data_IF_714312175436
#
_entry.id   IF_714312175436
#
_cell.length_a   1.000
_cell.length_b   1.000
_cell.length_c   1.000
_cell.angle_alpha   90.00
_cell.angle_beta   90.00
_cell.angle_gamma   90.00
#
_symmetry.space_group_name_H-M   'P 1'
#
loop_
_entity.id
_entity.type
_entity.pdbx_description
1 polymer ?
#
# COMPACT_ATOMS: atom_id res chain seq x y z
N UNK A 1 18.04 4.03 -9.89
CA UNK A 1 17.96 3.58 -8.30
C UNK A 1 16.90 3.76 -7.80
N UNK A 2 16.19 2.75 -7.24
CA UNK A 2 14.82 3.05 -6.43
C UNK A 2 15.34 3.23 -5.27
N UNK A 3 14.83 5.04 -4.72
CA UNK A 3 15.60 5.74 -3.69
C UNK A 3 14.24 5.49 -2.63
N UNK A 4 13.85 4.74 -2.46
CA UNK A 4 12.59 4.03 -1.16
C UNK A 4 13.98 4.06 -0.01
N UNK A 5 14.38 4.65 1.38
CA UNK A 5 15.10 4.28 2.23
C UNK A 5 15.30 3.29 2.80
N UNK A 6 15.19 1.61 2.27
CA UNK A 6 14.69 0.87 2.92
C UNK A 6 15.73 0.40 4.05
N UNK A 7 16.95 0.62 4.06
CA UNK A 7 17.87 0.82 5.26
C UNK A 7 17.21 1.49 6.69
N UNK A 8 16.39 2.33 6.69
CA UNK A 8 15.94 2.82 7.86
C UNK A 8 14.88 2.09 7.88
N UNK A 9 13.79 0.84 7.89
CA UNK A 9 12.88 0.13 8.44
C UNK A 9 13.44 -0.77 9.97
N UNK A 10 12.93 -0.02 10.59
CA UNK A 10 12.86 -0.62 12.18
C UNK A 10 14.09 0.42 12.73
N UNK A 11 14.30 2.07 12.39
CA UNK A 11 15.04 2.92 12.65
C UNK A 11 13.87 3.90 13.20
N UNK A 12 14.65 4.99 13.91
CA UNK A 12 13.82 5.30 14.56
C UNK A 12 13.22 6.62 13.40
N UNK A 13 12.42 7.42 13.47
CA UNK A 13 11.72 8.90 12.37
C UNK A 13 12.61 9.87 12.77
N UNK A 14 12.97 10.27 13.47
CA UNK A 14 14.18 11.27 14.06
C UNK A 14 15.11 11.15 12.98
N UNK A 15 15.60 9.66 12.66
CA UNK A 15 16.51 9.89 11.68
C UNK A 15 16.44 10.03 10.25
N UNK A 16 15.56 10.47 9.66
CA UNK A 16 14.26 10.26 8.56
C UNK A 16 14.62 12.51 8.47
N UNK A 17 15.76 12.99 7.94
CA UNK A 17 15.31 14.18 7.54
C UNK A 17 14.38 14.70 6.64
N UNK A 18 13.72 15.93 7.30
CA UNK A 18 13.00 16.76 6.41
C UNK A 18 10.85 15.64 6.37
N UNK A 19 11.10 14.64 7.31
CA UNK A 19 9.70 14.29 7.38
C UNK A 19 8.89 14.69 8.45
N UNK A 20 7.48 14.93 7.78
CA UNK A 20 6.37 16.01 8.74
C UNK A 20 5.66 14.93 8.83
N UNK A 21 4.69 15.62 9.93
CA UNK A 21 3.08 14.76 10.42
C UNK A 21 2.20 16.30 10.56
N UNK A 22 1.34 15.81 10.41
CA UNK A 22 -0.07 16.65 10.67
C UNK A 22 -0.93 16.60 11.93
N UNK A 23 -0.23 15.43 12.35
CA UNK A 23 -0.68 15.32 13.54
C UNK A 23 0.05 15.84 15.04
N UNK A 24 -0.77 16.29 15.78
CA UNK A 24 -0.31 17.38 17.39
C UNK A 24 -0.28 16.26 18.08
N UNK A 25 -0.87 15.21 18.14
CA UNK A 25 -0.73 14.30 19.19
C UNK A 25 -0.47 12.85 18.61
N UNK A 26 0.78 12.48 19.29
CA UNK A 26 0.91 10.88 19.15
C UNK A 26 -0.04 9.88 19.61
N UNK A 27 -0.81 9.65 18.55
CA UNK A 27 -1.57 8.06 18.67
C UNK A 27 -1.32 6.66 19.23
N UNK A 28 -2.08 6.31 20.17
CA UNK A 28 -2.01 5.01 20.37
C UNK A 28 -0.93 4.23 19.83
N UNK A 29 -1.68 3.80 18.50
CA UNK A 29 -1.48 3.00 17.04
C UNK A 29 0.42 3.46 16.63
N UNK A 30 0.58 4.65 16.83
CA UNK A 30 2.02 4.97 15.61
C UNK A 30 1.28 6.06 15.00
N UNK A 31 2.60 6.94 13.97
CA UNK A 31 2.12 7.96 13.38
C UNK A 31 2.29 8.07 11.91
N UNK A 32 1.78 8.44 11.06
CA UNK A 32 2.53 8.67 9.67
C UNK A 32 2.95 9.86 9.28
N UNK A 33 4.32 10.20 9.07
CA UNK A 33 5.08 11.05 8.92
C UNK A 33 5.20 11.11 6.72
N UNK A 34 5.38 12.35 6.68
CA UNK A 34 5.41 12.42 5.04
C UNK A 34 6.85 13.03 5.08
N UNK A 35 7.23 12.36 3.36
CA UNK A 35 8.24 13.26 3.34
C UNK A 35 7.95 13.80 1.50
N UNK A 36 7.81 15.44 1.44
CA UNK A 36 7.71 15.54 -0.02
C UNK A 36 8.72 15.27 -1.08
N UNK A 37 8.82 14.42 -2.29
CA UNK A 37 10.10 13.98 -2.69
C UNK A 37 9.51 14.42 -4.20
N UNK A 38 10.12 14.81 -5.52
CA UNK A 38 9.92 14.49 -6.93
C UNK A 38 11.05 13.50 -7.41
N UNK A 39 10.86 12.23 -7.47
CA UNK A 39 11.47 11.19 -7.78
C UNK A 39 10.46 10.06 -8.82
N UNK A 40 10.86 9.04 -9.66
CA UNK A 40 10.86 8.06 -9.95
C UNK A 40 10.85 6.42 -9.29
N UNK A 41 9.77 5.99 -9.54
CA UNK A 41 9.85 4.21 -9.23
C UNK A 41 10.10 3.71 -10.33
N UNK A 42 10.59 3.08 -11.15
CA UNK A 42 10.89 2.20 -12.27
C UNK A 42 10.11 2.96 -13.29
N UNK A 43 10.59 4.47 -13.61
CA UNK A 43 9.78 5.02 -14.12
C UNK A 43 8.74 5.88 -14.24
N UNK A 44 8.04 5.32 -13.18
CA UNK A 44 6.42 6.16 -12.77
C UNK A 44 7.25 7.28 -11.62
N UNK A 45 6.42 8.35 -12.07
CA UNK A 45 6.68 9.67 -11.11
C UNK A 45 6.21 9.46 -9.65
N UNK A 46 6.53 9.12 -9.01
CA UNK A 46 5.78 9.86 -7.29
C UNK A 46 6.26 11.36 -6.75
N UNK A 47 5.27 11.57 -5.38
CA UNK A 47 5.44 12.83 -4.91
C UNK A 47 5.51 13.02 -4.19
N UNK A 48 5.79 11.71 -3.14
CA UNK A 48 5.87 11.83 -1.39
C UNK A 48 5.96 10.46 -1.17
N UNK A 49 6.59 10.06 -0.21
CA UNK A 49 6.72 9.03 0.23
C UNK A 49 6.06 8.90 1.95
N UNK A 50 5.31 8.68 2.48
CA UNK A 50 4.58 7.80 3.32
C UNK A 50 5.27 7.22 4.11
N UNK A 51 5.48 7.62 5.77
CA UNK A 51 6.12 6.52 6.57
C UNK A 51 5.25 6.14 7.91
N UNK A 52 4.80 4.88 7.71
CA UNK A 52 4.09 4.60 9.28
C UNK A 52 4.97 4.38 10.08
N UNK A 53 4.98 4.28 11.65
CA UNK A 53 6.00 4.35 12.81
C UNK A 53 4.83 3.36 13.63
N UNK A 54 5.38 2.91 14.85
CA UNK A 54 5.23 2.22 16.25
C UNK A 54 4.76 3.44 16.88
N UNK A 55 4.50 3.00 17.78
CA UNK A 55 4.28 3.84 19.42
C UNK A 55 5.47 4.14 19.95
N UNK A 56 6.71 3.79 19.31
CA UNK A 56 7.86 3.70 20.13
C UNK A 56 8.80 4.65 18.64
N UNK A 57 7.78 5.01 18.20
CA UNK A 57 8.43 5.87 16.17
C UNK A 57 9.22 5.14 15.73
N UNK A 58 9.60 4.25 15.75
CA UNK A 58 10.42 2.80 14.69
C UNK A 58 9.34 2.75 13.82
N UNK A 59 9.96 2.88 12.44
CA UNK A 59 9.80 2.43 11.31
C UNK A 59 8.99 1.46 10.99
N UNK A 60 7.99 1.21 10.08
CA UNK A 60 7.38 -0.22 10.37
C UNK A 60 7.39 -0.58 9.08
N UNK A 61 6.93 0.79 7.91
CA UNK A 61 7.00 0.41 6.41
C UNK A 61 7.01 2.21 5.98
N UNK A 62 7.57 2.14 4.74
CA UNK A 62 7.18 3.46 3.65
C UNK A 62 6.12 2.64 2.41
N UNK A 63 5.74 3.82 2.32
CA UNK A 63 4.41 3.44 1.29
C UNK A 63 4.86 5.13 0.04
N UNK A 64 4.40 4.65 -0.96
CA UNK A 64 4.56 5.55 -2.48
C UNK A 64 2.86 5.67 -3.09
N UNK A 65 3.04 6.44 -3.49
CA UNK A 65 1.64 6.03 -4.49
C UNK A 65 2.01 6.80 -6.11
N UNK A 66 2.06 5.77 -7.20
CA UNK A 66 1.92 5.89 -8.31
C UNK A 66 0.21 5.92 -9.01
N UNK A 67 0.50 7.57 -9.49
CA UNK A 67 -0.77 8.01 -10.31
C UNK A 67 -1.04 7.12 -11.65
N UNK A 68 -1.07 5.42 -11.49
CA UNK A 68 -1.41 5.07 -12.85
C UNK A 68 -1.78 3.74 -11.96
N UNK A 69 -2.51 2.85 -12.97
CA UNK A 69 -2.75 1.63 -12.43
C UNK A 69 -1.49 0.33 -13.14
N UNK A 70 -1.18 -0.28 -12.54
CA UNK A 70 -0.18 -1.11 -12.94
C UNK A 70 -0.64 -1.65 -14.16
N UNK A 71 0.19 -1.90 -15.26
CA UNK A 71 0.25 -2.62 -16.05
C UNK A 71 1.00 -3.65 -16.08
N UNK A 72 1.04 -4.72 -17.08
CA UNK A 72 2.26 -5.43 -17.86
C UNK A 72 3.55 -4.88 -17.64
N UNK A 73 3.70 -4.06 -18.40
CA UNK A 73 5.30 -3.18 -18.36
C UNK A 73 5.82 -2.80 -17.65
N UNK A 74 4.76 -1.90 -16.22
CA UNK A 74 5.24 -1.87 -14.92
C UNK A 74 5.42 -3.29 -14.24
N UNK A 75 4.38 -4.05 -14.09
CA UNK A 75 4.54 -5.72 -13.84
C UNK A 75 5.98 -6.17 -13.80
N UNK A 76 6.74 -6.70 -15.11
CA UNK A 76 7.26 -7.00 -15.89
C UNK A 76 8.66 -6.16 -15.52
N UNK A 77 8.51 -4.73 -15.16
CA UNK A 77 10.09 -3.69 -14.76
C UNK A 77 10.27 -4.30 -13.06
N UNK A 78 8.84 -4.35 -12.40
CA UNK A 78 8.74 -5.14 -11.05
C UNK A 78 9.80 -6.42 -10.99
N UNK A 79 9.63 -7.42 -11.68
CA UNK A 79 9.90 -8.55 -11.70
C UNK A 79 11.41 -8.84 -11.86
N UNK A 80 11.57 -7.71 -13.39
CA UNK A 80 13.11 -7.84 -13.24
C UNK A 80 14.06 -7.51 -12.25
N UNK A 81 13.31 -6.30 -11.34
CA UNK A 81 13.72 -5.60 -10.10
C UNK A 81 13.91 -6.87 -8.80
N UNK A 82 12.84 -6.98 -8.38
CA UNK A 82 12.37 -7.66 -7.53
C UNK A 82 12.17 -9.52 -7.38
N UNK A 83 12.15 -9.72 -9.03
CA UNK A 83 12.08 -11.61 -9.10
C UNK A 83 10.57 -11.74 -9.10
N UNK A 84 10.29 -12.95 -9.16
CA UNK A 84 8.41 -13.43 -9.42
C UNK A 84 8.18 -13.13 -7.94
N UNK A 85 7.15 -12.45 -8.05
CA UNK A 85 6.33 -11.99 -6.66
C UNK A 85 6.06 -13.55 -6.00
N UNK A 86 5.51 -14.00 -4.59
CA UNK A 86 5.35 -15.07 -3.73
C UNK A 86 3.78 -15.55 -4.12
N UNK A 87 2.96 -14.35 -4.29
CA UNK A 87 1.24 -14.14 -3.85
C UNK A 87 0.91 -13.37 -4.92
N UNK A 88 -0.29 -13.65 -5.48
CA UNK A 88 -0.83 -12.35 -6.07
C UNK A 88 -2.41 -12.84 -5.79
N UNK A 89 -3.32 -11.95 -5.42
CA UNK A 89 -5.08 -11.90 -5.44
C UNK A 89 -5.70 -10.96 -5.91
N UNK A 90 -7.28 -11.61 -6.25
CA UNK A 90 -7.87 -11.11 -6.66
C UNK A 90 -9.38 -10.91 -5.83
N UNK A 91 -10.11 -10.47 -6.02
CA UNK A 91 -11.16 -10.21 -5.24
C UNK A 91 -12.13 -11.56 -5.81
N UNK A 92 -12.73 -12.10 -5.32
CA UNK A 92 -13.47 -13.86 -5.10
C UNK A 92 -14.89 -13.09 -5.25
N UNK A 93 -15.67 -14.39 -4.70
CA UNK A 93 -16.88 -14.86 -4.48
C UNK A 93 -17.38 -13.29 -3.39
N UNK A 94 -18.23 -12.43 -3.66
CA UNK A 94 -19.27 -11.80 -2.46
C UNK A 94 -19.78 -12.54 -1.31
N UNK A 95 -19.22 -12.44 -0.03
CA UNK A 95 -19.26 -13.62 0.55
C UNK A 95 -20.73 -12.82 1.54
N UNK A 96 -20.58 -11.68 1.50
CA UNK A 96 -22.10 -10.65 2.38
C UNK A 96 -21.77 -9.07 2.08
N UNK A 97 -22.88 -8.45 1.41
CA UNK A 97 -23.03 -7.23 1.11
C UNK A 97 -24.40 -6.63 2.37
N UNK A 98 -23.46 -5.65 3.07
CA UNK A 98 -24.40 -4.94 3.88
C UNK A 98 -24.81 -3.87 3.59
N UNK A 99 -26.09 -4.00 2.89
CA UNK A 99 -26.74 -2.37 2.59
C UNK A 99 -27.24 -2.03 3.66
N UNK A 100 -26.47 -0.90 4.24
CA UNK A 100 -26.78 0.37 5.14
C UNK A 100 -27.45 1.94 4.50
N UNK A 101 -28.57 1.63 3.96
CA UNK A 101 -29.28 2.92 3.30
C UNK A 101 -29.54 3.53 4.52
N UNK A 102 -28.80 4.45 4.69
CA UNK A 102 -29.06 5.72 5.83
C UNK A 102 -29.05 6.97 5.11
N UNK A 103 -30.43 7.12 4.45
CA UNK A 103 -30.95 8.05 4.22
C UNK A 103 -31.10 9.39 4.63
N UNK A 104 -29.61 10.34 4.38
CA UNK A 104 -29.52 11.77 4.70
C UNK A 104 -29.29 12.34 3.64
N UNK A 105 -29.77 13.35 3.33
CA UNK A 105 -30.14 14.48 2.14
C UNK A 105 -28.28 14.55 1.26
N UNK A 106 -27.62 14.26 1.80
CA UNK A 106 -26.05 14.70 1.41
C UNK A 106 -25.00 13.37 1.26
N UNK A 107 -25.17 12.27 1.72
CA UNK A 107 -24.59 11.05 1.54
C UNK A 107 -25.10 9.54 1.46
N UNK A 108 -24.85 8.89 0.42
CA UNK A 108 -24.99 7.69 0.41
C UNK A 108 -24.00 6.96 0.86
N UNK A 109 -24.01 6.32 1.95
CA UNK A 109 -22.96 5.15 2.50
C UNK A 109 -23.15 4.39 1.87
N UNK A 110 -22.26 3.86 0.68
CA UNK A 110 -22.04 2.26 0.23
C UNK A 110 -21.57 1.12 1.26
N UNK A 111 -22.68 0.32 1.42
CA UNK A 111 -22.19 -0.86 2.67
C UNK A 111 -21.32 -1.37 2.31
N UNK A 112 -21.15 -2.19 3.43
CA UNK A 112 -19.82 -3.04 3.80
C UNK A 112 -19.83 -4.37 2.81
N UNK A 113 -19.09 -4.10 1.33
CA UNK A 113 -19.15 -6.01 0.47
C UNK A 113 -17.51 -6.40 1.34
N UNK A 114 -18.47 -7.88 2.04
CA UNK A 114 -16.79 -8.48 2.44
C UNK A 114 -17.08 -9.70 0.99
N UNK A 115 -15.69 -10.00 0.60
CA UNK A 115 -15.15 -10.59 -0.57
C UNK A 115 -14.24 -11.98 -0.09
N UNK A 116 -14.17 -12.88 -1.09
CA UNK A 116 -13.13 -13.99 -0.86
C UNK A 116 -12.18 -13.33 -1.38
N UNK A 117 -10.96 -13.80 -0.73
CA UNK A 117 -9.52 -13.63 -1.93
C UNK A 117 -9.11 -14.92 -2.26
N UNK A 118 -8.95 -14.40 -3.68
CA UNK A 118 -8.41 -15.71 -4.66
C UNK A 118 -6.86 -15.84 -4.82
N UNK A 119 -6.19 -16.58 -5.00
CA UNK A 119 -4.86 -16.26 -5.78
C UNK A 119 -4.77 -16.35 -7.18
N UNK A 120 -4.00 -15.63 -8.06
CA UNK A 120 -4.06 -15.14 -9.67
C UNK A 120 -3.31 -14.66 -9.99
N UNK A 121 -3.44 -15.26 -11.38
CA UNK A 121 -1.58 -14.36 -12.19
C UNK A 121 -2.26 -13.14 -12.64
N UNK A 122 -1.36 -12.38 -13.34
CA UNK A 122 -1.10 -11.07 -13.62
C UNK A 122 -2.20 -10.72 -14.86
N UNK A 123 -2.39 -11.93 -15.38
CA UNK A 123 -3.08 -11.82 -16.86
C UNK A 123 -5.16 -11.94 -16.48
N UNK A 124 -5.18 -12.44 -15.13
CA UNK A 124 -6.37 -12.28 -13.99
C UNK A 124 -6.75 -11.08 -13.73
N UNK A 125 -5.71 -10.02 -13.86
CA UNK A 125 -5.78 -8.65 -13.09
C UNK A 125 -5.92 -8.48 -11.52
N UNK A 126 -4.89 -8.48 -10.88
CA UNK A 126 -4.73 -8.75 -9.32
C UNK A 126 -4.64 -7.58 -8.86
N UNK A 127 -5.51 -7.36 -7.45
CA UNK A 127 -5.63 -6.59 -6.67
C UNK A 127 -4.43 -6.39 -5.54
N UNK A 128 -3.88 -7.30 -5.39
CA UNK A 128 -2.57 -7.44 -4.61
C UNK A 128 -1.93 -8.08 -5.21
N UNK A 129 -0.24 -7.35 -4.42
CA UNK A 129 0.35 -8.22 -5.21
C UNK A 129 1.75 -8.39 -4.16
N UNK A 130 2.12 -8.94 -4.05
CA UNK A 130 2.85 -9.79 -2.53
C UNK A 130 4.39 -10.20 -3.43
N UNK A 131 5.38 -9.73 -3.10
CA UNK A 131 6.87 -10.21 -2.35
C UNK A 131 7.54 -10.29 -1.37
N UNK A 132 7.94 -11.13 -0.86
CA UNK A 132 8.70 -11.29 0.19
C UNK A 132 10.25 -11.24 0.08
N UNK A 133 10.36 -10.80 0.87
CA UNK A 133 12.26 -10.53 0.85
C UNK A 133 12.71 -10.24 2.35
N UNK A 134 14.14 -11.05 2.14
CA UNK A 134 15.01 -10.88 3.56
C UNK A 134 15.26 -9.72 4.05
N UNK A 135 14.37 -9.32 5.42
CA UNK A 135 14.27 -8.20 6.26
C UNK A 135 12.86 -7.34 5.62
N UNK A 136 12.25 -7.27 4.60
CA UNK A 136 10.98 -6.35 4.38
C UNK A 136 10.06 -7.66 3.25
N UNK A 137 9.14 -7.14 3.08
CA UNK A 137 7.53 -7.29 2.42
C UNK A 137 7.82 -6.09 0.98
N UNK A 138 7.34 -6.24 0.35
CA UNK A 138 6.73 -5.62 -0.58
C UNK A 138 5.20 -5.79 -1.05
N UNK A 139 4.52 -4.86 -0.95
CA UNK A 139 2.62 -5.05 -1.30
C UNK A 139 2.34 -3.72 -2.07
N UNK A 140 2.18 -4.47 -3.31
CA UNK A 140 1.28 -3.41 -4.65
C UNK A 140 -0.18 -4.14 -4.73
N UNK A 141 -1.11 -2.70 -3.75
CA UNK A 141 -2.60 -2.44 -3.86
C UNK A 141 -2.85 -1.82 -5.26
N UNK A 142 -3.74 -2.77 -6.01
CA UNK A 142 -3.75 -2.11 -7.69
C UNK A 142 -5.62 -1.43 -7.10
N UNK A 143 -5.79 0.28 -7.32
CA UNK A 143 -6.92 0.68 -7.29
C UNK A 143 -7.54 0.60 -8.69
N UNK A 144 -9.18 0.42 -8.19
CA UNK A 144 -9.80 -0.31 -9.32
C UNK A 144 -10.92 1.40 -9.84
N UNK A 145 -11.28 0.83 -10.52
CA UNK A 145 -12.63 2.26 -11.34
C UNK A 145 -13.97 2.41 -10.56
N UNK A 146 -14.02 1.20 -10.01
CA UNK A 146 -14.94 1.42 -8.49
C UNK A 146 -15.03 2.11 -7.32
N UNK A 147 -13.42 2.25 -7.03
CA UNK A 147 -12.78 2.50 -6.15
C UNK A 147 -12.53 4.09 -5.79
N UNK A 148 -13.05 5.24 -5.22
CA UNK A 148 -12.40 6.36 -4.94
C UNK A 148 -10.79 6.47 -5.03
N UNK A 149 -10.20 5.54 -5.46
CA UNK A 149 -8.43 5.85 -5.97
C UNK A 149 -8.46 4.87 -7.38
N UNK A 150 -7.74 5.71 -8.17
CA UNK A 150 -7.64 5.18 -9.20
C UNK A 150 -5.62 4.83 -9.31
N UNK A 151 -4.99 4.65 -8.22
CA UNK A 151 -4.04 4.64 -7.99
C UNK A 151 -3.28 3.63 -7.44
N UNK A 152 -2.21 3.04 -7.96
CA UNK A 152 -1.29 1.97 -7.11
C UNK A 152 -0.67 2.14 -6.05
N UNK A 153 -0.68 1.93 -4.95
CA UNK A 153 0.14 2.02 -3.81
C UNK A 153 0.93 0.62 -3.68
N UNK A 154 2.09 1.44 -3.32
CA UNK A 154 3.24 0.02 -3.14
C UNK A 154 4.22 0.45 -1.94
N UNK A 155 3.65 -0.29 -0.91
CA UNK A 155 4.15 -0.62 0.52
C UNK A 155 5.53 -1.68 0.54
N UNK A 156 6.17 -0.89 1.45
CA UNK A 156 7.41 -1.39 1.75
C UNK A 156 7.64 -1.16 3.15
N UNK A 157 7.70 -2.91 3.96
CA UNK A 157 7.41 -3.20 5.15
C UNK A 157 8.00 -4.43 5.86
N UNK A 158 7.81 -4.31 7.17
CA UNK A 158 7.93 -6.08 7.76
C UNK A 158 6.80 -6.55 8.26
N UNK A 159 6.53 -7.54 7.27
CA UNK A 159 5.15 -8.29 7.73
C UNK A 159 3.74 -7.75 7.71
N UNK A 160 3.56 -7.01 6.64
CA UNK A 160 2.63 -6.34 6.81
C UNK A 160 1.03 -6.94 6.05
N UNK A 161 0.85 -8.41 5.77
CA UNK A 161 0.07 -9.43 5.78
C UNK A 161 -0.66 -9.64 7.13
N UNK A 162 -0.17 -9.76 8.44
CA UNK A 162 -0.67 -9.65 9.52
C UNK A 162 -1.88 -9.53 9.67
N UNK A 163 -2.01 -8.32 8.78
CA UNK A 163 -3.41 -7.27 8.20
C UNK A 163 -4.84 -7.94 7.60
N UNK A 164 -4.31 -9.06 7.41
CA UNK A 164 -5.55 -10.41 6.39
C UNK A 164 -6.16 -11.59 7.02
N UNK A 165 -5.76 -11.76 8.05
CA UNK A 165 -6.05 -13.16 8.43
C UNK A 165 -5.65 -13.26 10.21
N UNK A 166 -6.36 -12.88 11.10
CA UNK A 166 -6.79 -13.31 12.17
C UNK A 166 -8.31 -13.47 12.28
#
# INVERSE_FOLDING_TARGET
MNDIPLDLLGQHISDVPEAYTWSNEKPADGEIYMIDVLDDFLGKPYQKVFIATDSDGLIQNFTIYVDEIVNQSFFDLMVEEYGKPNNMFKEGDIISQEKTTVKNDFLELQGATVSSIEECTFEESPRYIVWRKEGYDIEVIIGHHVDTFTKTKILFGKGSLNALGE
#
